data_IF_556606643401
#
_entry.id   IF_556606643401
#
_cell.length_a   1.000
_cell.length_b   1.000
_cell.length_c   1.000
_cell.angle_alpha   90.00
_cell.angle_beta   90.00
_cell.angle_gamma   90.00
#
_symmetry.space_group_name_H-M   'P 1'
#
loop_
_entity.id
_entity.type
_entity.pdbx_description
1 polymer ?
#
# COMPACT_ATOMS: atom_id res chain seq x y z
N UNK A 1 -15.93 18.95 24.04
CA UNK A 1 -15.89 19.64 22.74
C UNK A 1 -16.15 18.54 22.10
N UNK A 2 -17.32 18.46 20.77
CA UNK A 2 -17.42 17.48 19.61
C UNK A 2 -16.03 17.32 18.94
N UNK A 3 -15.89 16.52 18.46
CA UNK A 3 -14.69 16.71 17.54
C UNK A 3 -15.63 16.78 16.33
N UNK A 4 -14.86 18.03 15.46
CA UNK A 4 -15.35 18.11 14.16
C UNK A 4 -14.95 16.90 13.59
N UNK A 5 -15.88 16.20 13.11
CA UNK A 5 -15.17 14.98 12.02
C UNK A 5 -14.78 15.41 10.78
N UNK A 6 -13.59 15.06 10.70
CA UNK A 6 -12.67 15.54 9.69
C UNK A 6 -13.34 15.53 8.33
N UNK A 7 -13.29 16.25 7.07
CA UNK A 7 -14.22 15.64 5.81
C UNK A 7 -12.88 14.70 4.90
N UNK A 8 -12.80 13.36 4.68
CA UNK A 8 -12.17 12.86 3.80
C UNK A 8 -11.51 13.40 2.76
N UNK A 9 -11.05 13.17 2.16
CA UNK A 9 -10.40 13.48 0.56
C UNK A 9 -10.80 12.13 -0.13
N UNK A 10 -12.05 12.35 -0.79
CA UNK A 10 -12.58 11.64 -2.02
C UNK A 10 -12.12 11.59 -3.30
N UNK A 11 -11.52 10.91 -3.76
CA UNK A 11 -11.00 10.88 -4.75
C UNK A 11 -11.40 9.89 -5.88
N UNK A 12 -10.92 10.12 -7.47
CA UNK A 12 -11.61 9.84 -8.63
C UNK A 12 -10.24 9.23 -9.02
N UNK A 13 -9.06 9.87 -8.62
CA UNK A 13 -7.79 9.21 -8.99
C UNK A 13 -7.00 8.34 -8.10
N UNK A 14 -5.57 7.27 -8.63
CA UNK A 14 -5.50 7.17 -7.44
C UNK A 14 -4.50 8.03 -6.91
N UNK A 15 -4.10 8.12 -5.17
CA UNK A 15 -3.25 8.80 -4.65
C UNK A 15 -1.64 8.24 -4.06
N UNK A 16 -0.86 9.34 -4.47
CA UNK A 16 0.43 8.81 -3.58
C UNK A 16 -0.13 9.06 -2.09
N UNK A 17 1.03 7.93 -1.53
CA UNK A 17 1.24 8.42 -0.13
C UNK A 17 3.31 8.99 0.38
N UNK A 18 3.26 9.17 1.39
CA UNK A 18 4.89 9.12 1.41
C UNK A 18 4.37 9.34 3.09
N UNK A 19 5.41 8.08 3.39
CA UNK A 19 5.79 7.82 4.59
C UNK A 19 7.29 8.38 5.12
N UNK A 20 7.70 8.29 6.27
CA UNK A 20 8.74 8.65 7.07
C UNK A 20 9.79 7.75 6.70
N UNK A 21 9.92 6.49 6.33
CA UNK A 21 10.92 5.28 6.49
C UNK A 21 11.60 5.88 5.68
N UNK A 22 13.13 5.57 5.69
CA UNK A 22 13.95 5.58 4.61
C UNK A 22 13.52 5.14 3.01
N UNK A 23 13.47 6.00 2.10
CA UNK A 23 13.63 5.40 0.59
C UNK A 23 13.97 6.47 -0.21
N UNK A 24 14.30 6.23 -1.21
CA UNK A 24 14.78 7.17 -2.45
C UNK A 24 13.68 7.56 -3.46
N UNK A 25 12.47 6.92 -3.10
CA UNK A 25 11.41 6.83 -3.85
C UNK A 25 11.48 6.24 -5.21
N UNK A 26 12.11 5.45 -5.31
CA UNK A 26 12.42 4.54 -6.55
C UNK A 26 10.68 4.29 -7.28
N UNK A 27 10.93 4.60 -8.66
CA UNK A 27 9.77 3.65 -9.06
C UNK A 27 8.19 5.38 -9.17
N UNK A 28 8.83 6.08 -8.43
CA UNK A 28 7.46 6.76 -7.90
C UNK A 28 7.38 7.62 -9.79
N UNK A 29 8.51 8.28 -10.63
CA UNK A 29 8.35 8.09 -11.89
C UNK A 29 6.77 8.03 -12.88
N UNK A 30 7.05 6.11 -12.51
CA UNK A 30 5.47 5.21 -12.81
C UNK A 30 4.13 5.64 -12.60
N UNK A 31 3.93 6.48 -11.12
CA UNK A 31 2.69 7.13 -11.22
C UNK A 31 2.66 8.46 -12.12
N UNK A 32 1.35 8.76 -12.04
CA UNK A 32 0.65 9.48 -13.26
C UNK A 32 0.85 10.79 -12.29
N UNK A 33 1.72 12.24 -13.09
CA UNK A 33 2.35 12.85 -12.27
C UNK A 33 1.04 14.02 -11.70
N UNK A 34 -0.32 13.93 -12.38
CA UNK A 34 -1.78 14.59 -11.47
C UNK A 34 -2.54 13.43 -10.58
N UNK A 35 -1.46 12.25 -10.36
CA UNK A 35 -1.88 11.90 -8.78
C UNK A 35 -1.72 12.62 -7.60
N UNK A 36 -2.89 13.32 -7.03
CA UNK A 36 -2.22 13.89 -5.57
C UNK A 36 -1.31 13.34 -4.41
N UNK A 37 -0.43 13.57 -4.35
CA UNK A 37 0.33 13.30 -3.05
C UNK A 37 -0.06 13.91 -1.80
N UNK A 38 0.35 12.79 -0.46
CA UNK A 38 -0.02 13.36 0.62
C UNK A 38 0.79 12.45 1.33
N UNK A 39 1.22 13.14 2.87
CA UNK A 39 2.51 12.74 3.26
C UNK A 39 1.81 12.52 4.82
N UNK A 40 2.46 11.21 5.08
CA UNK A 40 2.24 10.67 6.94
C UNK A 40 3.42 11.49 7.68
N UNK A 41 2.80 12.54 8.04
CA UNK A 41 3.47 13.07 9.20
C UNK A 41 5.11 13.47 8.91
N UNK A 42 5.96 12.76 9.30
CA UNK A 42 7.44 13.35 8.72
C UNK A 42 7.39 13.04 7.42
N UNK A 43 6.70 12.33 6.65
CA UNK A 43 6.60 11.93 5.30
C UNK A 43 6.95 13.26 4.53
N UNK A 44 6.71 14.10 4.92
CA UNK A 44 6.14 15.60 4.30
C UNK A 44 8.58 15.79 4.04
N UNK A 45 9.03 15.48 4.77
CA UNK A 45 10.66 16.01 4.34
C UNK A 45 11.07 15.43 3.38
N UNK A 46 10.88 14.00 3.33
CA UNK A 46 11.06 13.18 1.91
C UNK A 46 10.84 13.54 0.96
N UNK A 47 8.84 13.37 0.80
CA UNK A 47 8.25 14.61 -0.20
C UNK A 47 8.94 15.84 -0.95
N UNK A 48 9.47 16.41 -0.03
CA UNK A 48 9.75 18.06 -0.48
C UNK A 48 11.26 17.85 -0.58
N UNK A 49 12.29 17.32 -0.21
CA UNK A 49 13.74 16.69 -0.45
C UNK A 49 13.73 15.98 -2.31
N UNK A 50 12.64 15.53 -2.57
CA UNK A 50 12.04 15.08 -3.61
C UNK A 50 11.36 15.88 -4.67
N UNK A 51 11.54 17.44 -4.41
CA UNK A 51 10.67 17.82 -5.10
C UNK A 51 9.35 17.53 -5.61
N UNK A 52 8.66 16.85 -4.68
CA UNK A 52 7.20 16.60 -4.45
C UNK A 52 6.51 17.74 -3.75
N UNK A 53 5.15 18.13 -3.88
CA UNK A 53 4.52 19.18 -3.28
C UNK A 53 3.21 18.39 -2.87
N UNK A 54 3.15 17.75 -1.10
CA UNK A 54 1.80 17.71 -0.87
C UNK A 54 0.77 18.35 -0.95
N UNK A 55 -0.50 17.44 -0.97
CA UNK A 55 -1.97 18.51 -1.38
C UNK A 55 -1.87 18.59 0.51
N UNK A 56 -1.52 17.39 1.16
CA UNK A 56 -1.99 17.66 2.44
C UNK A 56 -1.11 16.93 3.26
N UNK A 57 -0.55 17.34 4.60
CA UNK A 57 -0.09 16.28 5.54
C UNK A 57 -0.83 16.02 6.69
N UNK A 58 -0.91 14.73 7.02
CA UNK A 58 -1.63 13.96 8.07
C UNK A 58 -1.02 13.18 9.15
N UNK A 59 -1.14 13.63 10.23
CA UNK A 59 -0.70 13.07 11.34
C UNK A 59 -0.65 13.87 12.92
N UNK A 60 0.03 13.68 13.77
CA UNK A 60 0.33 14.89 15.47
C UNK A 60 0.57 15.71 15.06
N UNK A 61 1.88 15.60 14.02
CA UNK A 61 2.56 17.03 13.69
C UNK A 61 4.01 17.01 14.53
N UNK A 62 4.53 16.03 14.87
CA UNK A 62 5.58 16.03 16.15
C UNK A 62 6.88 15.96 15.06
N UNK A 63 6.88 15.81 14.06
CA UNK A 63 8.08 15.36 12.79
C UNK A 63 8.15 16.32 11.65
N UNK A 64 7.11 17.02 11.63
CA UNK A 64 7.18 18.05 10.34
C UNK A 64 7.65 19.17 10.80
N UNK A 65 8.25 19.97 12.04
CA UNK A 65 9.41 20.99 12.24
C UNK A 65 8.43 22.17 12.25
N UNK A 66 9.38 23.19 11.67
CA UNK A 66 9.09 24.59 11.35
C UNK A 66 7.58 24.58 10.58
N UNK A 67 5.97 24.79 10.96
CA UNK A 67 4.96 24.81 10.18
C UNK A 67 4.67 25.93 9.73
N UNK A 68 5.77 27.02 9.91
CA UNK A 68 5.42 28.60 9.80
C UNK A 68 6.37 29.04 8.08
N UNK A 69 7.10 27.91 8.18
CA UNK A 69 8.07 27.92 6.82
C UNK A 69 7.53 26.84 5.67
N UNK A 70 6.20 26.26 5.70
CA UNK A 70 5.75 25.76 4.88
C UNK A 70 4.91 26.50 3.65
N UNK A 71 4.53 25.92 2.72
CA UNK A 71 4.05 26.42 1.39
C UNK A 71 2.01 26.19 1.87
N UNK A 72 1.69 27.53 2.33
CA UNK A 72 0.43 27.87 2.49
C UNK A 72 -0.80 26.89 1.49
N UNK A 73 -0.49 26.63 0.78
CA UNK A 73 -0.90 25.12 -0.77
C UNK A 73 -1.53 24.02 0.55
N UNK A 74 -0.23 23.58 0.97
CA UNK A 74 -0.26 22.30 1.77
C UNK A 74 -1.49 22.29 3.09
N UNK A 75 -2.42 21.71 2.98
CA UNK A 75 -3.46 21.68 3.97
C UNK A 75 -2.37 20.07 4.91
N UNK A 76 -2.64 21.26 6.55
CA UNK A 76 -1.85 20.12 7.69
C UNK A 76 -3.52 19.64 7.99
N UNK A 77 -3.38 18.65 8.71
CA UNK A 77 -4.21 17.81 8.99
C UNK A 77 -4.10 17.55 10.70
N UNK A 78 -4.13 17.87 11.61
CA UNK A 78 -3.88 17.33 12.66
C UNK A 78 -4.52 16.29 13.13
N UNK A 79 -3.95 15.15 13.36
CA UNK A 79 -4.86 14.10 14.08
C UNK A 79 -4.33 13.98 15.38
N UNK A 80 -4.52 14.62 16.74
CA UNK A 80 -4.37 14.51 18.30
C UNK A 80 -5.04 13.18 18.73
N UNK A 81 -4.08 11.59 18.99
CA UNK A 81 -4.01 10.71 18.97
C UNK A 81 -3.25 9.90 18.87
N UNK A 82 -3.00 8.78 19.87
CA UNK A 82 -1.97 8.01 19.63
C UNK A 82 -2.11 6.49 19.35
N UNK A 83 -3.41 5.76 19.32
CA UNK A 83 -4.47 4.90 19.40
C UNK A 83 -3.97 4.51 17.72
N UNK A 84 -4.13 5.21 17.07
CA UNK A 84 -3.65 5.12 15.55
C UNK A 84 -2.35 5.50 14.80
N UNK A 85 -1.63 4.89 13.54
CA UNK A 85 -0.48 5.18 13.20
C UNK A 85 -0.91 6.46 12.10
N UNK A 86 0.17 7.16 11.92
CA UNK A 86 0.02 8.10 10.97
C UNK A 86 -0.51 7.11 9.57
N UNK A 87 0.01 5.89 9.08
CA UNK A 87 -0.43 5.68 8.01
C UNK A 87 -1.83 5.11 8.49
N UNK A 88 -2.21 4.76 9.30
CA UNK A 88 -3.96 4.49 9.22
C UNK A 88 -4.47 5.74 9.35
N UNK A 89 -4.32 6.78 10.11
CA UNK A 89 -4.84 8.06 9.96
C UNK A 89 -5.03 8.80 8.62
N UNK A 90 -3.94 8.37 7.43
CA UNK A 90 -3.60 8.95 6.22
C UNK A 90 -4.96 7.46 5.68
N UNK A 91 -5.00 6.74 5.79
CA UNK A 91 -5.61 5.55 4.39
C UNK A 91 -7.24 6.04 5.30
N UNK A 92 -7.49 6.03 6.18
CA UNK A 92 -9.14 6.42 7.15
C UNK A 92 -9.40 8.24 6.65
N UNK A 93 -8.63 8.98 5.95
CA UNK A 93 -8.71 10.33 5.48
C UNK A 93 -8.84 9.94 3.76
N UNK A 94 -8.03 9.76 3.23
CA UNK A 94 -7.92 9.00 1.91
C UNK A 94 -8.77 8.12 1.31
N UNK A 95 -9.48 9.14 0.38
CA UNK A 95 -10.63 7.89 -0.47
C UNK A 95 -10.27 7.76 -1.43
N UNK A 96 -9.22 7.11 -2.37
CA UNK A 96 -8.88 7.18 -3.22
C UNK A 96 -9.11 5.38 -3.96
N UNK A 97 -9.03 5.19 -5.32
CA UNK A 97 -9.51 3.99 -6.01
C UNK A 97 -8.35 2.85 -6.08
N UNK A 98 -7.25 3.39 -5.62
CA UNK A 98 -5.33 2.80 -5.68
C UNK A 98 -5.13 3.77 -4.54
N UNK A 99 -4.12 3.28 -3.45
CA UNK A 99 -3.34 4.09 -2.87
C UNK A 99 -1.57 3.60 -3.13
N UNK A 100 -0.59 4.04 -3.46
CA UNK A 100 0.88 3.74 -3.30
C UNK A 100 1.81 4.33 -2.60
N UNK A 101 2.47 3.81 -1.69
CA UNK A 101 2.42 4.32 -0.74
C UNK A 101 4.22 3.73 -0.71
N UNK A 102 5.02 5.17 -0.49
CA UNK A 102 6.25 4.83 -0.39
C UNK A 102 6.75 5.68 0.95
N UNK A 103 7.81 4.40 1.43
CA UNK A 103 8.39 5.22 3.26
C UNK A 103 7.70 4.31 4.15
N UNK A 104 6.75 3.16 4.16
CA UNK A 104 6.24 2.59 4.98
C UNK A 104 6.69 0.97 5.38
N UNK A 105 8.10 0.46 4.71
CA UNK A 105 9.07 -0.58 4.27
C UNK A 105 10.19 0.10 4.86
N UNK A 106 10.65 -1.01 5.49
CA UNK A 106 12.21 -0.69 5.78
C UNK A 106 12.19 -0.33 7.54
N UNK A 107 13.16 0.27 8.16
CA UNK A 107 14.05 0.72 8.98
C UNK A 107 13.00 0.05 10.50
N UNK A 108 12.17 0.67 11.11
CA UNK A 108 11.53 -0.31 12.54
C UNK A 108 10.84 -1.21 12.01
N UNK A 109 10.92 -2.34 12.58
CA UNK A 109 10.14 -3.53 12.31
C UNK A 109 8.25 -3.10 12.73
N UNK A 110 8.58 -2.61 13.88
CA UNK A 110 7.53 -2.56 14.74
C UNK A 110 6.15 -1.92 13.88
N UNK A 111 7.29 -0.70 13.40
CA UNK A 111 6.39 -0.05 12.12
C UNK A 111 5.73 -0.57 10.88
N UNK A 112 6.74 -1.56 10.53
CA UNK A 112 6.12 -2.71 9.76
C UNK A 112 4.72 -3.24 9.70
N UNK A 113 5.08 -3.85 10.67
CA UNK A 113 3.76 -4.63 11.73
C UNK A 113 2.75 -3.74 12.18
N UNK A 114 3.03 -2.68 12.02
CA UNK A 114 1.63 -1.91 12.32
C UNK A 114 0.75 -1.64 11.04
N UNK A 115 1.68 -1.49 10.14
CA UNK A 115 0.97 -0.93 8.65
C UNK A 115 0.53 -2.30 8.18
N UNK A 116 1.05 -3.88 8.15
CA UNK A 116 0.77 -4.72 7.68
C UNK A 116 -0.49 -4.88 8.26
N UNK A 117 -0.98 -4.77 10.23
CA UNK A 117 -1.87 -4.53 10.63
C UNK A 117 -3.43 -3.45 10.21
N UNK A 118 -2.59 -2.59 10.15
CA UNK A 118 -3.94 -1.21 9.95
C UNK A 118 -4.28 -2.26 8.37
N UNK A 119 -3.82 -2.56 6.94
CA UNK A 119 -3.97 -3.46 6.04
C UNK A 119 -4.64 -4.17 6.27
N UNK A 120 -4.95 -5.23 7.15
CA UNK A 120 -5.61 -6.38 7.21
C UNK A 120 -7.18 -5.61 7.93
N UNK A 121 -6.86 -4.50 9.29
CA UNK A 121 -8.18 -3.91 9.60
C UNK A 121 -8.84 -3.24 8.68
N UNK A 122 -8.39 -2.78 7.74
CA UNK A 122 -9.44 -2.33 5.98
C UNK A 122 -10.47 -2.47 5.57
N UNK A 123 -11.39 -2.75 6.07
CA UNK A 123 -13.12 -3.07 5.62
C UNK A 123 -13.17 -3.38 3.59
N UNK A 124 -12.63 -2.22 2.94
CA UNK A 124 -12.80 -2.07 2.17
C UNK A 124 -12.29 -3.26 0.87
N UNK A 125 -11.96 -3.00 -0.38
CA UNK A 125 -11.25 -3.38 -1.27
C UNK A 125 -10.55 -3.14 -2.11
N UNK A 126 -10.03 -1.81 -1.86
CA UNK A 126 -9.64 -1.03 -2.77
C UNK A 126 -7.92 -1.31 -2.98
N UNK A 127 -7.05 -1.82 -3.45
CA UNK A 127 -5.68 -2.20 -3.77
C UNK A 127 -4.57 -1.20 -2.87
N UNK A 128 -3.84 -1.50 -2.21
CA UNK A 128 -3.21 -0.76 -1.54
C UNK A 128 -1.41 -1.11 -1.95
N UNK A 129 -0.66 -0.62 -2.97
CA UNK A 129 0.55 -0.92 -3.18
C UNK A 129 1.52 0.04 -1.92
N UNK A 130 2.58 -1.00 -1.65
CA UNK A 130 3.48 -0.31 -0.64
C UNK A 130 4.91 -0.82 -1.25
N UNK A 131 5.92 0.52 -1.85
CA UNK A 131 7.34 -0.12 -2.44
C UNK A 131 7.92 0.10 -1.89
N UNK A 132 8.97 -1.15 -1.11
CA UNK A 132 10.36 -0.66 -0.60
C UNK A 132 11.22 -1.00 -1.60
N UNK A 133 12.19 -1.04 -0.69
CA UNK A 133 14.02 -1.06 -1.49
C UNK A 133 14.20 -2.53 -2.41
N UNK A 134 13.45 -3.38 -1.50
CA UNK A 134 14.22 -5.07 -2.04
C UNK A 134 12.83 -5.32 -2.94
N UNK A 135 11.82 -5.42 -2.24
CA UNK A 135 10.58 -5.82 -2.42
C UNK A 135 8.96 -4.64 -2.51
N UNK A 136 8.34 -4.92 -3.40
CA UNK A 136 6.64 -4.56 -3.45
C UNK A 136 5.70 -5.03 -2.93
N UNK A 137 5.12 -4.38 -2.08
CA UNK A 137 3.75 -5.78 -2.02
C UNK A 137 2.48 -4.92 -2.37
N UNK A 138 1.64 -5.62 -2.66
CA UNK A 138 0.15 -5.38 -2.96
C UNK A 138 -0.95 -5.98 -2.39
N UNK A 139 -1.86 -4.99 -1.41
CA UNK A 139 -3.09 -5.94 -0.67
C UNK A 139 -4.17 -5.74 -1.48
N UNK A 140 -4.42 -7.28 -1.23
CA UNK A 140 -5.65 -7.96 -2.46
C UNK A 140 -6.93 -8.33 -1.88
N UNK A 141 -7.90 -7.94 -2.11
CA UNK A 141 -9.47 -8.65 -1.69
C UNK A 141 -9.93 -9.26 -3.03
N UNK A 142 -10.25 -10.57 -3.07
CA UNK A 142 -10.80 -11.16 -4.22
C UNK A 142 -9.90 -11.79 -4.93
N UNK A 143 -9.96 -12.39 -6.57
CA UNK A 143 -9.46 -12.70 -6.95
C UNK A 143 -8.95 -11.29 -8.07
N UNK A 144 -7.54 -12.09 -8.04
CA UNK A 144 -6.51 -11.56 -9.34
C UNK A 144 -5.91 -12.18 -10.18
N UNK A 145 -5.22 -11.28 -11.40
CA UNK A 145 -4.40 -11.68 -12.37
C UNK A 145 -2.93 -10.55 -12.78
N UNK A 146 -2.12 -11.23 -12.91
CA UNK A 146 -1.00 -10.62 -12.87
C UNK A 146 0.07 -11.30 -14.40
N UNK A 147 0.73 -10.17 -15.00
CA UNK A 147 1.92 -10.28 -16.17
C UNK A 147 3.16 -10.17 -15.62
N UNK A 148 3.00 -11.31 -15.46
CA UNK A 148 4.67 -11.42 -15.05
C UNK A 148 5.89 -11.66 -15.44
N UNK A 149 7.15 -11.56 -15.50
CA UNK A 149 8.53 -12.32 -15.78
C UNK A 149 8.35 -13.73 -15.36
N UNK A 150 8.82 -15.00 -16.23
CA UNK A 150 9.16 -16.45 -15.50
C UNK A 150 10.15 -16.44 -14.99
N UNK A 151 10.38 -17.24 -13.66
CA UNK A 151 11.36 -17.34 -12.63
C UNK A 151 11.58 -16.17 -11.40
N UNK A 152 10.18 -15.04 -11.32
CA UNK A 152 10.66 -14.52 -10.20
C UNK A 152 10.09 -14.86 -9.39
N UNK A 153 9.94 -14.50 -8.07
CA UNK A 153 9.72 -14.60 -6.45
C UNK A 153 8.18 -14.01 -6.76
N UNK A 154 7.27 -15.21 -6.32
CA UNK A 154 6.02 -14.66 -5.75
C UNK A 154 5.72 -15.19 -4.48
N UNK A 155 5.55 -13.98 -3.57
CA UNK A 155 5.17 -14.41 -2.40
C UNK A 155 3.38 -14.06 -1.88
N UNK A 156 2.91 -15.00 -1.34
CA UNK A 156 1.35 -14.47 -0.53
C UNK A 156 1.44 -14.22 1.29
N UNK A 157 0.94 -13.48 1.78
CA UNK A 157 0.89 -13.65 2.44
C UNK A 157 -0.27 -13.32 3.28
N UNK A 158 -1.23 -13.88 4.05
CA UNK A 158 -3.04 -13.79 4.11
C UNK A 158 -2.97 -12.38 5.82
N UNK A 159 -3.54 -11.70 5.23
CA UNK A 159 -4.03 -10.60 6.13
C UNK A 159 -4.83 -11.12 7.26
N UNK A 160 -5.18 -12.02 7.15
CA UNK A 160 -6.07 -13.15 8.30
C UNK A 160 -6.48 -14.45 7.84
N UNK A 161 -7.45 -15.04 7.56
CA UNK A 161 -7.49 -15.89 6.94
C UNK A 161 -7.93 -16.17 6.11
N UNK A 162 -7.41 -16.52 4.82
CA UNK A 162 -7.97 -16.52 3.28
C UNK A 162 -7.69 -18.13 2.47
N UNK A 163 -8.50 -18.19 2.20
CA UNK A 163 -8.81 -19.58 1.20
C UNK A 163 -8.57 -18.93 -0.27
N UNK A 164 -7.83 -19.92 -1.03
CA UNK A 164 -7.53 -19.74 -2.68
C UNK A 164 -8.30 -21.12 -3.28
N UNK A 165 -9.45 -21.03 -4.56
CA UNK A 165 -9.86 -21.87 -4.94
C UNK A 165 -9.66 -22.45 -5.86
N UNK A 166 -8.65 -21.16 -6.78
CA UNK A 166 -7.78 -22.08 -8.49
C UNK A 166 -6.42 -20.90 -8.30
N UNK A 167 -5.30 -21.24 -8.53
CA UNK A 167 -4.33 -20.75 -8.92
C UNK A 167 -3.63 -20.90 -10.35
N UNK A 168 -3.21 -20.22 -11.27
CA UNK A 168 -2.55 -20.43 -12.38
C UNK A 168 -1.07 -19.56 -12.44
N UNK A 169 -0.16 -20.21 -13.25
CA UNK A 169 1.30 -19.80 -13.45
C UNK A 169 2.14 -19.57 -12.33
N UNK A 170 1.77 -20.52 -11.17
CA UNK A 170 2.25 -20.64 -10.29
C UNK A 170 3.26 -22.19 -9.96
N UNK A 171 4.74 -22.06 -9.22
CA UNK A 171 5.27 -23.73 -9.37
C UNK A 171 5.14 -24.39 -8.59
N UNK A 172 4.21 -24.11 -7.76
CA UNK A 172 3.72 -24.76 -6.40
C UNK A 172 2.34 -23.56 -6.32
N UNK A 173 1.14 -24.53 -7.31
CA UNK A 173 -0.37 -24.03 -6.92
C UNK A 173 -0.94 -24.09 -5.68
N UNK A 174 -1.88 -22.98 -5.18
CA UNK A 174 -2.43 -22.89 -4.38
C UNK A 174 -4.11 -23.23 -3.64
N UNK A 175 -3.82 -24.13 -4.42
CA UNK A 175 -5.49 -24.54 -5.08
C UNK A 175 -5.82 -25.55 -4.08
N UNK A 176 -7.31 -25.08 -3.32
CA UNK A 176 -8.03 -25.26 -2.10
C UNK A 176 -7.38 -25.62 -0.46
N UNK A 177 -6.45 -24.12 -1.07
CA UNK A 177 -5.83 -23.92 0.21
C UNK A 177 -6.31 -22.87 1.44
N UNK A 178 -6.34 -22.90 2.42
CA UNK A 178 -6.55 -22.20 3.35
C UNK A 178 -5.75 -21.68 3.88
N UNK A 179 -4.79 -20.48 4.22
CA UNK A 179 -3.62 -19.49 4.89
C UNK A 179 -3.87 -19.02 5.94
N UNK A 180 -3.45 -19.13 6.75
CA UNK A 180 -3.52 -18.11 8.00
C UNK A 180 -2.32 -18.05 8.65
N UNK A 181 -1.87 -16.95 9.08
CA UNK A 181 -0.85 -16.56 9.80
C UNK A 181 -0.76 -17.59 11.14
N UNK A 182 0.05 -18.10 11.44
CA UNK A 182 0.83 -19.00 12.79
C UNK A 182 0.04 -20.76 12.05
N UNK A 183 -0.59 -20.70 10.96
CA UNK A 183 -0.72 -22.16 10.57
C UNK A 183 -0.04 -22.06 8.98
N UNK A 184 -0.41 -21.87 7.77
CA UNK A 184 0.08 -21.68 6.25
C UNK A 184 0.60 -20.35 5.66
N UNK A 185 0.98 -19.90 5.51
CA UNK A 185 2.12 -18.89 4.33
C UNK A 185 2.30 -19.40 2.95
N UNK A 186 2.36 -18.54 2.16
CA UNK A 186 2.49 -19.28 0.75
C UNK A 186 4.18 -18.12 0.18
N UNK A 187 4.48 -18.18 0.96
CA UNK A 187 6.11 -17.34 0.35
C UNK A 187 7.28 -17.98 -0.27
N UNK A 188 7.77 -17.45 -1.14
CA UNK A 188 8.48 -17.98 -2.57
C UNK A 188 8.26 -18.88 -2.99
N UNK A 189 7.20 -18.48 -3.35
CA UNK A 189 6.92 -19.19 -4.90
C UNK A 189 7.22 -18.50 -5.86
N UNK A 190 7.09 -19.10 -7.18
CA UNK A 190 7.79 -18.90 -8.38
C UNK A 190 6.61 -18.79 -9.51
N UNK A 191 7.08 -17.84 -10.59
CA UNK A 191 6.64 -17.56 -11.78
C UNK A 191 6.78 -18.89 -12.22
N UNK A 192 5.96 -19.44 -12.93
CA UNK A 192 6.28 -20.60 -14.50
C UNK A 192 5.37 -19.93 -15.39
N UNK A 193 4.76 -19.27 -15.18
CA UNK A 193 4.18 -18.28 -16.70
C UNK A 193 3.72 -17.31 -16.90
N UNK A 194 4.14 -16.19 -17.78
CA UNK A 194 3.87 -14.80 -17.89
C UNK A 194 2.09 -14.59 -17.38
N UNK A 195 1.71 -15.17 -16.97
CA UNK A 195 -0.07 -15.15 -16.62
C UNK A 195 -0.25 -15.50 -15.02
N UNK A 196 -0.22 -15.14 -14.20
CA UNK A 196 -0.28 -15.44 -12.48
C UNK A 196 -2.03 -15.07 -12.46
N UNK A 197 -3.10 -15.93 -12.07
CA UNK A 197 -4.02 -15.77 -11.92
C UNK A 197 -3.95 -16.54 -10.44
N UNK A 198 -4.84 -15.99 -9.55
CA UNK A 198 -5.67 -16.41 -8.34
C UNK A 198 -7.08 -15.98 -8.13
N UNK A 199 -7.92 -17.29 -8.04
CA UNK A 199 -9.10 -17.09 -7.48
C UNK A 199 -9.35 -17.21 -6.06
N UNK A 200 -9.90 -16.32 -5.61
CA UNK A 200 -9.68 -16.25 -4.07
C UNK A 200 -11.04 -16.64 -3.77
N UNK A 201 -11.50 -17.72 -2.83
CA UNK A 201 -12.54 -18.08 -1.96
C UNK A 201 -12.49 -17.13 -0.58
N UNK A 202 -13.77 -17.49 -0.10
CA UNK A 202 -13.70 -16.30 1.42
C UNK A 202 -12.63 -16.03 2.26
N UNK A 203 -12.37 -14.89 2.33
CA UNK A 203 -10.84 -14.34 3.96
C UNK A 203 -11.08 -12.90 3.54
N UNK A 204 -10.40 -12.50 4.72
CA UNK A 204 -10.04 -11.28 5.04
C UNK A 204 -8.89 -10.70 3.88
N UNK A 205 -8.19 -11.49 3.09
CA UNK A 205 -7.63 -10.60 2.00
C UNK A 205 -6.28 -11.02 2.28
N UNK A 206 -5.13 -10.82 1.32
CA UNK A 206 -3.95 -10.95 1.54
C UNK A 206 -2.92 -10.31 0.64
N UNK A 207 -1.75 -10.15 0.85
CA UNK A 207 -0.12 -9.32 0.32
C UNK A 207 -0.24 -9.94 -0.93
N UNK A 208 0.11 -9.50 -2.08
CA UNK A 208 1.18 -10.28 -2.79
C UNK A 208 2.72 -9.65 -3.07
N UNK A 209 3.72 -10.30 -2.83
CA UNK A 209 4.43 -9.49 -2.70
C UNK A 209 5.74 -10.05 -3.97
N UNK A 210 6.37 -9.01 -4.59
CA UNK A 210 7.27 -9.30 -5.63
C UNK A 210 8.42 -8.83 -6.02
N UNK A 211 9.31 -8.78 -6.08
CA UNK A 211 11.00 -7.74 -6.09
C UNK A 211 10.42 -6.56 -6.65
N UNK A 212 10.92 -5.54 -6.21
CA UNK A 212 10.67 -4.46 -6.08
C UNK A 212 11.00 -3.74 -8.04
N UNK A 213 11.32 -4.43 -8.56
CA UNK A 213 11.90 -4.28 -10.38
C UNK A 213 10.49 -4.44 -10.59
N UNK A 214 9.02 -5.14 -10.26
CA UNK A 214 8.42 -5.60 -10.40
C UNK A 214 7.04 -4.75 -10.01
N UNK A 215 7.04 -3.40 -9.60
CA UNK A 215 6.37 -2.62 -9.95
C UNK A 215 5.54 -2.07 -10.54
N UNK A 216 6.11 -2.10 -11.99
CA UNK A 216 5.22 -2.07 -13.17
C UNK A 216 3.88 -2.43 -13.29
N UNK A 217 4.00 -3.90 -13.15
CA UNK A 217 3.15 -4.73 -13.34
C UNK A 217 2.06 -5.04 -11.93
N UNK A 218 2.61 -5.06 -10.77
CA UNK A 218 1.83 -4.42 -9.42
C UNK A 218 0.62 -3.32 -10.11
N UNK A 219 1.19 -2.19 -10.48
CA UNK A 219 0.76 -0.81 -10.93
C UNK A 219 -0.23 -1.16 -12.05
N UNK A 220 -0.27 -2.02 -12.97
CA UNK A 220 -0.88 -2.72 -13.84
C UNK A 220 -2.37 -3.36 -13.46
N UNK A 221 -1.50 -4.31 -12.04
CA UNK A 221 -2.70 -4.96 -12.02
C UNK A 221 -3.98 -4.33 -10.87
N UNK A 222 -3.27 -3.55 -10.14
CA UNK A 222 -3.89 -2.54 -9.40
C UNK A 222 -4.87 -1.45 -10.06
N UNK A 223 -4.28 -1.11 -10.82
CA UNK A 223 -5.35 -0.23 -11.76
C UNK A 223 -6.36 -0.97 -12.33
N UNK A 224 -6.14 -1.95 -13.09
CA UNK A 224 -7.48 -3.09 -13.33
C UNK A 224 -8.37 -3.24 -11.90
N UNK A 225 -7.92 -3.71 -10.80
CA UNK A 225 -8.75 -3.74 -9.94
C UNK A 225 -9.27 -2.82 -9.48
N UNK A 226 -9.01 -1.69 -9.37
CA UNK A 226 -9.80 -0.49 -9.63
C UNK A 226 -10.59 0.12 -10.46
N UNK A 227 -10.88 -0.70 -11.72
CA UNK A 227 -11.63 -0.20 -12.62
C UNK A 227 -10.80 1.27 -13.49
N UNK A 228 -9.70 1.37 -13.54
CA UNK A 228 -8.86 2.22 -14.28
C UNK A 228 -8.22 2.38 -15.51
N UNK A 229 -8.95 1.71 -16.18
CA UNK A 229 -7.72 1.10 -17.82
C UNK A 229 -8.22 2.01 -18.64
#
# INVERSE_FOLDING_TARGET
MPSTALTPFVLSKPAILIGAAPTDLAGIELCAPEWPVFAADGGLHTALACNLQPRAVIGDMDSVGALDQLDPAIELIHQKGQEDTDFEKCLNLIHAPLVVGFGFLGARHDHVLAVLHTLASLSDSRPIILVGQDDVMMRVRGDCQFHLPIDIRFSLWPLGQQSFTQSEGLAWPVDGMTMQIGKQTGTSNRVIDTTVKLQAGPGDGYMVILPSACLPQLLQAALYLANLH
#
